data_IF_847273850048
#
_entry.id   IF_847273850048
#
_cell.length_a   1.000
_cell.length_b   1.000
_cell.length_c   1.000
_cell.angle_alpha   90.00
_cell.angle_beta   90.00
_cell.angle_gamma   90.00
#
_symmetry.space_group_name_H-M   'P 1'
#
loop_
_entity.id
_entity.type
_entity.pdbx_description
1 polymer ?
#
# COMPACT_ATOMS: atom_id res chain seq x y z
N UNK A 1 -7.40 13.16 -3.82
CA UNK A 1 -5.60 13.38 -3.74
C UNK A 1 -5.36 14.68 -2.76
N UNK A 2 -4.99 14.14 -1.95
CA UNK A 2 -4.34 15.69 -1.06
C UNK A 2 -3.69 14.61 0.26
N UNK A 3 -2.56 15.65 0.71
CA UNK A 3 -1.91 15.20 1.99
C UNK A 3 -2.70 14.92 3.64
N UNK A 4 -1.84 13.33 3.64
CA UNK A 4 -2.95 12.63 4.89
C UNK A 4 -1.63 12.88 6.28
N UNK A 5 -2.88 12.97 7.04
CA UNK A 5 -1.91 12.86 8.19
C UNK A 5 -1.31 11.08 8.63
N UNK A 6 -1.24 10.72 9.13
CA UNK A 6 -0.49 9.05 9.43
C UNK A 6 -1.65 8.13 10.20
N UNK A 7 -2.38 9.07 11.59
CA UNK A 7 -3.68 8.55 11.68
C UNK A 7 -4.67 8.35 10.64
N UNK A 8 -5.01 8.93 9.97
CA UNK A 8 -5.81 8.63 8.66
C UNK A 8 -5.24 7.73 8.07
N UNK A 9 -4.10 7.36 7.47
CA UNK A 9 -3.58 6.43 6.56
C UNK A 9 -4.01 5.06 7.47
N UNK A 10 -3.84 5.24 8.49
CA UNK A 10 -3.80 4.20 9.52
C UNK A 10 -5.19 3.30 9.50
N UNK A 11 -5.81 4.31 9.67
CA UNK A 11 -7.35 4.22 9.84
C UNK A 11 -8.15 3.54 8.31
N UNK A 12 -7.67 3.64 6.75
CA UNK A 12 -7.77 3.31 5.62
C UNK A 12 -6.88 2.29 5.42
N UNK A 13 -6.32 1.75 6.20
CA UNK A 13 -5.40 0.69 5.57
C UNK A 13 -5.55 -0.48 6.53
N UNK A 14 -6.90 -0.81 7.31
CA UNK A 14 -7.25 -2.12 7.71
C UNK A 14 -6.24 -3.31 7.95
N UNK A 15 -5.94 -3.31 8.83
CA UNK A 15 -4.64 -4.82 9.02
C UNK A 15 -3.26 -4.30 8.59
N UNK A 16 -2.75 -3.27 8.29
CA UNK A 16 -1.16 -2.95 8.69
C UNK A 16 -1.17 -2.39 9.60
N UNK A 17 -0.07 -3.16 10.36
CA UNK A 17 0.43 -2.84 11.60
C UNK A 17 1.37 -1.22 11.64
N UNK A 18 1.54 -0.59 12.71
CA UNK A 18 2.05 1.32 12.70
C UNK A 18 3.24 0.40 12.49
N UNK A 19 4.07 -0.38 12.81
CA UNK A 19 5.19 -0.46 12.72
C UNK A 19 5.43 -0.96 10.80
N UNK A 20 4.64 -1.36 10.34
CA UNK A 20 4.58 -1.74 8.74
C UNK A 20 4.27 -0.43 7.83
N UNK A 21 3.04 0.37 8.16
CA UNK A 21 3.02 1.52 8.15
C UNK A 21 4.13 2.36 7.99
N UNK A 22 5.00 2.76 9.15
CA UNK A 22 5.51 3.44 9.47
C UNK A 22 7.18 3.26 8.14
N UNK A 23 7.22 2.06 8.12
CA UNK A 23 8.69 1.10 7.07
C UNK A 23 8.06 1.65 5.95
N UNK A 24 6.93 1.36 5.30
CA UNK A 24 6.29 1.51 3.76
C UNK A 24 6.51 2.73 4.12
N UNK A 25 6.21 4.30 4.45
CA UNK A 25 6.08 5.48 4.38
C UNK A 25 7.86 5.78 4.12
N UNK A 26 8.07 5.45 5.42
CA UNK A 26 9.90 5.57 4.88
C UNK A 26 10.62 5.58 4.24
N UNK A 27 10.09 3.71 3.14
CA UNK A 27 10.37 3.26 2.10
C UNK A 27 10.34 4.25 0.87
N UNK A 28 8.75 4.72 0.95
CA UNK A 28 8.32 5.49 -0.06
C UNK A 28 8.68 6.79 -0.22
N UNK A 29 9.11 7.24 0.99
CA UNK A 29 9.77 8.74 0.65
C UNK A 29 11.19 8.57 0.33
N UNK A 30 11.95 7.94 0.59
CA UNK A 30 13.52 7.04 0.25
C UNK A 30 13.27 6.84 -1.52
N UNK A 31 12.84 6.70 -2.10
CA UNK A 31 12.43 5.94 -3.39
C UNK A 31 12.11 7.16 -3.99
N UNK A 32 11.46 8.50 -3.42
CA UNK A 32 10.85 9.56 -4.25
C UNK A 32 9.44 9.87 -4.62
N UNK A 33 8.66 8.50 -3.56
CA UNK A 33 7.49 8.55 -4.30
C UNK A 33 6.48 9.41 -3.42
N UNK A 34 6.53 9.24 -2.22
CA UNK A 34 6.16 10.03 -1.39
C UNK A 34 6.70 11.26 -0.57
N UNK A 35 6.20 12.55 -0.52
CA UNK A 35 6.57 13.74 0.64
C UNK A 35 6.23 13.57 2.00
N UNK A 36 6.77 13.72 2.73
CA UNK A 36 6.44 13.86 4.32
C UNK A 36 6.70 15.24 4.09
N UNK A 37 5.84 16.06 4.97
CA UNK A 37 5.76 17.24 5.30
C UNK A 37 5.42 17.68 6.86
N UNK A 38 6.28 18.10 7.84
CA UNK A 38 6.05 19.02 9.36
C UNK A 38 5.90 19.97 9.27
N UNK A 39 4.77 19.88 10.05
CA UNK A 39 4.21 21.57 10.35
C UNK A 39 4.26 21.53 11.61
N UNK A 40 5.10 22.90 11.94
CA UNK A 40 5.40 23.41 13.18
C UNK A 40 4.55 24.30 13.62
N UNK A 41 2.99 23.87 13.68
CA UNK A 41 2.13 24.25 14.24
C UNK A 41 1.72 23.68 15.79
N UNK A 42 0.48 24.35 16.83
CA UNK A 42 -0.06 23.81 17.91
C UNK A 42 -1.20 23.00 17.41
N UNK A 43 -1.73 21.71 17.47
CA UNK A 43 -0.50 20.70 17.58
C UNK A 43 0.30 20.53 16.87
N UNK A 44 1.95 20.18 16.90
CA UNK A 44 2.63 19.95 15.65
C UNK A 44 2.25 18.46 14.93
N UNK A 45 2.09 18.38 13.68
CA UNK A 45 1.53 17.35 13.29
C UNK A 45 2.24 16.84 11.38
N UNK A 46 2.37 16.16 11.00
CA UNK A 46 2.89 14.86 9.63
C UNK A 46 1.85 15.06 8.76
N UNK A 47 2.20 15.26 7.60
CA UNK A 47 1.35 15.24 6.14
C UNK A 47 2.17 14.35 5.59
N UNK A 48 1.56 12.79 4.96
CA UNK A 48 2.21 12.37 3.89
C UNK A 48 1.53 12.60 2.45
N UNK A 49 2.15 13.20 1.29
CA UNK A 49 1.44 13.03 0.21
C UNK A 49 2.47 12.29 -1.19
N UNK A 50 1.77 12.07 -1.96
CA UNK A 50 2.44 11.14 -3.24
C UNK A 50 3.52 12.77 -4.16
N UNK A 51 4.21 12.71 -4.83
CA UNK A 51 5.19 13.56 -5.08
C UNK A 51 4.56 12.93 -6.71
N UNK A 52 5.41 14.00 -7.98
CA UNK A 52 4.65 13.63 -8.86
C UNK A 52 5.08 12.48 -10.06
N UNK A 53 6.35 12.03 -9.00
CA UNK A 53 6.84 10.53 -9.66
C UNK A 53 6.21 9.63 -8.98
N UNK A 54 5.62 10.02 -7.41
CA UNK A 54 4.33 8.40 -7.17
C UNK A 54 3.08 8.91 -7.47
N UNK A 55 2.56 10.32 -8.02
CA UNK A 55 1.60 9.81 -8.82
C UNK A 55 1.66 8.98 -10.63
N UNK A 56 2.76 8.98 -10.98
CA UNK A 56 2.70 7.94 -12.59
C UNK A 56 3.12 6.54 -12.06
N UNK A 57 2.32 6.04 -10.55
CA UNK A 57 2.33 4.64 -10.54
C UNK A 57 1.16 4.23 -10.38
N UNK A 58 0.20 5.46 -10.65
CA UNK A 58 -1.57 5.05 -11.00
C UNK A 58 -2.08 4.49 -11.97
N UNK A 59 -1.42 4.65 -12.66
CA UNK A 59 -1.60 3.73 -14.18
C UNK A 59 -1.66 2.68 -14.04
N UNK A 60 -0.22 1.70 -13.79
CA UNK A 60 0.48 0.80 -13.60
C UNK A 60 -0.37 0.02 -12.92
N UNK A 61 -0.91 0.73 -11.22
CA UNK A 61 -1.71 0.01 -10.11
C UNK A 61 -3.39 -0.38 -10.69
N UNK A 62 -3.33 0.94 -11.73
CA UNK A 62 -4.78 0.58 -12.28
C UNK A 62 -4.88 -0.65 -12.93
N UNK A 63 -3.92 -0.81 -14.26
CA UNK A 63 -4.35 -1.98 -15.06
C UNK A 63 -4.01 -2.88 -14.27
N UNK A 64 -2.96 -3.09 -13.18
CA UNK A 64 -2.70 -4.47 -12.39
C UNK A 64 -4.27 -4.42 -11.55
N UNK A 65 -5.03 -3.86 -10.69
CA UNK A 65 -5.70 -3.63 -10.29
C UNK A 65 -7.20 -4.49 -11.42
N UNK A 66 -7.26 -3.62 -12.92
CA UNK A 66 -8.02 -4.22 -13.82
C UNK A 66 -7.68 -5.60 -14.51
N UNK A 67 -6.47 -5.74 -14.07
CA UNK A 67 -6.35 -7.55 -14.48
C UNK A 67 -6.53 -8.60 -13.39
N UNK A 68 -6.18 -8.00 -11.98
CA UNK A 68 -6.58 -8.48 -11.26
C UNK A 68 -8.04 -8.92 -10.62
N UNK A 69 -8.83 -8.28 -11.11
CA UNK A 69 -10.52 -8.53 -11.08
C UNK A 69 -11.16 -9.37 -12.18
N UNK A 70 -10.15 -9.89 -13.29
CA UNK A 70 -10.46 -10.50 -14.47
C UNK A 70 -10.02 -11.78 -13.74
N UNK A 71 -8.58 -11.98 -13.21
CA UNK A 71 -8.32 -13.13 -12.70
C UNK A 71 -8.39 -13.80 -11.66
N UNK A 72 -8.67 -13.15 -10.78
CA UNK A 72 -8.61 -13.27 -8.63
C UNK A 72 -9.17 -14.93 -9.08
N UNK A 73 -10.37 -14.95 -9.20
CA UNK A 73 -10.95 -16.34 -9.59
C UNK A 73 -9.51 -17.67 -9.46
N UNK A 74 -8.93 -17.40 -11.01
CA UNK A 74 -8.28 -18.63 -11.49
C UNK A 74 -6.86 -18.16 -10.44
N UNK A 75 -6.37 -17.42 -9.90
CA UNK A 75 -5.77 -17.10 -8.81
C UNK A 75 -5.81 -17.86 -7.66
N UNK A 76 -7.06 -17.24 -7.11
CA UNK A 76 -7.39 -18.74 -5.79
C UNK A 76 -7.59 -19.81 -5.77
N UNK A 77 -8.42 -20.21 -7.34
CA UNK A 77 -8.69 -21.81 -7.38
C UNK A 77 -6.71 -22.27 -7.93
N UNK A 78 -5.86 -21.43 -8.11
CA UNK A 78 -4.25 -21.73 -8.05
C UNK A 78 -3.81 -22.28 -7.17
N UNK A 79 -4.26 -21.21 -5.89
CA UNK A 79 -3.32 -21.56 -4.49
C UNK A 79 -3.61 -23.01 -3.97
N UNK A 80 -5.55 -22.60 -3.90
CA UNK A 80 -6.37 -24.11 -2.97
C UNK A 80 -5.37 -25.39 -3.93
N UNK A 81 -5.26 -25.67 -5.03
CA UNK A 81 -4.83 -26.64 -5.77
C UNK A 81 -3.81 -26.97 -5.71
N UNK A 82 -2.19 -25.92 -5.21
CA UNK A 82 -1.50 -26.07 -4.20
C UNK A 82 -1.09 -26.40 -2.87
N UNK A 83 -2.02 -25.59 -2.02
CA UNK A 83 -1.77 -25.63 -0.72
C UNK A 83 -2.58 -27.23 -0.31
N UNK A 84 -3.71 -28.10 -1.29
CA UNK A 84 -3.69 -28.92 -1.19
C UNK A 84 -2.53 -30.20 -1.57
N UNK A 85 -2.12 -30.10 -2.72
CA UNK A 85 -0.80 -31.04 -3.16
C UNK A 85 -0.21 -30.67 -1.95
N UNK A 86 0.58 -29.73 -1.17
CA UNK A 86 1.32 -29.51 -0.12
C UNK A 86 1.14 -30.08 0.82
N UNK A 87 -0.22 -30.42 1.39
CA UNK A 87 -0.33 -31.02 2.36
C UNK A 87 -0.42 -32.65 2.32
N UNK A 88 -0.55 -32.95 1.39
CA UNK A 88 -1.06 -34.21 0.95
C UNK A 88 0.49 -35.00 0.78
N UNK A 89 1.59 -34.27 0.71
CA UNK A 89 2.80 -35.23 0.68
C UNK A 89 3.37 -34.91 2.33
N UNK A 90 3.61 -36.58 3.10
CA UNK A 90 3.82 -36.08 4.17
C UNK A 90 5.40 -36.69 4.61
#
# INVERSE_FOLDING_TARGET
>A
NGASRFGRLRQTLAGVSEKMLTQTLRTLERDGLVRRTVYPEVPPHVEYELTALGQTLREPLKALTEWSVVHIEEVITARGEYDDRTERTP
#
